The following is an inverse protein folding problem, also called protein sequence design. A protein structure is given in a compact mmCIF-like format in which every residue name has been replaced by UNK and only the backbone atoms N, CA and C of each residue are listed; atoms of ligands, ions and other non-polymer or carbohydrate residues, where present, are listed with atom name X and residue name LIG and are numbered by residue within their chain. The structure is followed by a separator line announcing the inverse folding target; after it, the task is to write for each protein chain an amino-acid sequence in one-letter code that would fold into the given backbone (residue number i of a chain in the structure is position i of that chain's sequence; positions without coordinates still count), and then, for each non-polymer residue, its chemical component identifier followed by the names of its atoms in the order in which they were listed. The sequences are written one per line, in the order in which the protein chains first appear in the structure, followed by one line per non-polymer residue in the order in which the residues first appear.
data_IF_424487442534
#
_entry.id   IF_424487442534
#
_cell.length_a   1.000
_cell.length_b   1.000
_cell.length_c   1.000
_cell.angle_alpha   90.00
_cell.angle_beta   90.00
_cell.angle_gamma   90.00
#
_symmetry.space_group_name_H-M   'P 1'
#
loop_
_entity.id
_entity.type
_entity.pdbx_description
1 polymer ?
#
# COMPACT_ATOMS: atom_id res chain seq x y z
N UNK A 1 26.36 -16.81 12.38
CA UNK A 1 25.08 -16.51 12.62
C UNK A 1 24.00 -16.77 11.64
N UNK A 2 22.72 -17.41 12.08
CA UNK A 2 22.13 -17.97 11.45
C UNK A 2 21.97 -17.05 10.11
N UNK A 3 21.52 -17.61 8.75
CA UNK A 3 20.97 -16.81 7.78
C UNK A 3 19.33 -15.97 7.70
N UNK A 4 19.07 -16.53 8.72
CA UNK A 4 17.65 -16.43 9.02
C UNK A 4 17.39 -14.81 9.85
N UNK A 5 18.31 -14.61 10.47
CA UNK A 5 18.67 -13.69 11.66
C UNK A 5 19.26 -11.81 10.43
N UNK A 6 19.62 -12.38 8.98
CA UNK A 6 20.22 -10.97 8.32
C UNK A 6 18.97 -10.39 7.48
N UNK A 7 17.78 -11.44 7.68
CA UNK A 7 16.49 -10.53 7.07
C UNK A 7 15.87 -9.53 7.99
N UNK A 8 16.05 -8.49 6.95
CA UNK A 8 15.34 -6.76 7.70
C UNK A 8 14.02 -7.09 7.10
N UNK A 9 12.61 -6.35 7.66
CA UNK A 9 11.59 -6.30 7.05
C UNK A 9 11.53 -4.65 7.57
N UNK A 10 10.56 -4.03 6.19
CA UNK A 10 10.43 -2.37 6.79
C UNK A 10 9.51 -2.41 6.02
N UNK A 11 8.64 -1.52 6.54
CA UNK A 11 7.63 -0.40 6.14
C UNK A 11 8.04 0.61 5.07
N UNK A 12 7.47 0.57 3.80
CA UNK A 12 7.18 1.53 2.85
C UNK A 12 6.43 2.75 3.03
N UNK A 13 6.86 3.94 3.38
CA UNK A 13 5.80 4.94 3.00
C UNK A 13 6.43 6.10 2.14
N UNK A 14 5.28 6.17 1.00
CA UNK A 14 5.82 6.78 -0.28
C UNK A 14 5.49 8.55 0.25
N UNK A 15 5.85 9.60 -0.17
CA UNK A 15 4.88 10.87 0.14
C UNK A 15 4.07 10.86 -1.16
N UNK A 16 3.47 12.11 -1.10
CA UNK A 16 2.09 12.71 -2.12
C UNK A 16 2.85 13.00 -3.12
N UNK A 17 2.22 13.57 -4.39
CA UNK A 17 2.81 14.44 -5.17
C UNK A 17 1.51 14.95 -5.60
N UNK A 18 1.67 16.17 -6.76
CA UNK A 18 0.54 16.93 -7.64
C UNK A 18 -0.03 16.19 -8.74
N UNK A 19 -0.16 14.93 -9.16
CA UNK A 19 -0.95 13.98 -9.73
C UNK A 19 -1.97 12.96 -9.26
N UNK A 20 -2.78 13.17 -9.84
CA UNK A 20 -4.33 12.59 -9.39
C UNK A 20 -3.98 10.44 -8.60
N UNK A 21 -2.93 10.39 -9.25
CA UNK A 21 -2.31 9.21 -8.64
C UNK A 21 -1.89 8.67 -7.47
N UNK A 22 -1.18 9.53 -7.07
CA UNK A 22 -0.16 10.12 -6.14
C UNK A 22 -0.56 11.23 -5.13
N UNK A 23 -1.62 11.75 -5.40
CA UNK A 23 -2.21 12.97 -3.88
C UNK A 23 -2.58 12.10 -2.61
N UNK A 24 -2.27 11.23 -2.89
CA UNK A 24 -2.62 9.97 -0.95
C UNK A 24 -1.46 9.83 -0.65
N UNK A 25 -0.26 9.53 -1.35
CA UNK A 25 0.74 8.74 -1.22
C UNK A 25 0.97 7.11 -1.61
N UNK A 26 2.02 6.17 -1.04
CA UNK A 26 1.47 4.85 -1.28
C UNK A 26 2.21 4.49 0.23
N UNK A 27 1.80 2.92 -0.19
CA UNK A 27 2.51 1.92 1.51
C UNK A 27 2.77 1.20 0.36
N UNK A 28 4.06 0.16 1.03
CA UNK A 28 4.42 -1.24 0.97
C UNK A 28 5.44 -1.90 2.08
N UNK A 29 6.03 -2.86 1.54
CA UNK A 29 6.52 -3.73 2.62
C UNK A 29 7.82 -4.45 1.73
N UNK A 30 9.37 -3.59 2.49
CA UNK A 30 10.20 -4.12 1.62
C UNK A 30 11.05 -5.46 2.51
N UNK A 31 11.63 -6.33 2.09
CA UNK A 31 12.72 -7.40 2.21
C UNK A 31 13.98 -7.30 1.76
N UNK A 32 14.62 -7.47 2.96
CA UNK A 32 15.94 -6.90 2.49
C UNK A 32 16.95 -8.15 3.07
N UNK A 33 17.95 -8.74 2.56
CA UNK A 33 18.53 -10.09 3.13
C UNK A 33 20.05 -10.10 2.15
N UNK A 34 20.97 -8.84 2.73
CA UNK A 34 22.32 -9.18 2.34
C UNK A 34 22.83 -10.34 2.00
N UNK A 35 22.96 -11.43 2.59
CA UNK A 35 23.33 -12.51 2.56
C UNK A 35 22.81 -13.49 1.53
N UNK A 36 21.00 -13.52 1.16
CA UNK A 36 21.10 -13.95 -0.07
C UNK A 36 20.84 -13.08 -1.42
N UNK A 37 21.18 -12.13 -0.88
CA UNK A 37 21.51 -10.93 -2.26
C UNK A 37 19.85 -10.55 -2.54
N UNK A 38 19.17 -10.74 -1.53
CA UNK A 38 17.31 -10.21 -2.01
C UNK A 38 17.17 -8.53 -1.53
N UNK A 39 16.25 -8.52 -2.34
CA UNK A 39 16.18 -6.89 -1.78
C UNK A 39 15.18 -6.53 -2.47
N UNK A 40 13.51 -6.85 -2.31
CA UNK A 40 12.68 -6.70 -3.15
C UNK A 40 11.24 -5.78 -1.80
N UNK A 41 10.39 -5.32 -2.72
CA UNK A 41 9.33 -4.57 -2.33
C UNK A 41 8.02 -5.33 -3.12
N UNK A 42 6.99 -5.84 -1.87
CA UNK A 42 5.90 -6.19 -2.00
C UNK A 42 4.62 -4.94 -2.19
N UNK A 43 3.67 -4.60 -2.89
CA UNK A 43 3.32 -3.94 -3.63
C UNK A 43 1.94 -4.35 -3.87
N UNK A 44 0.60 -3.53 -2.95
CA UNK A 44 -0.77 -3.83 -3.14
C UNK A 44 -1.40 -2.88 -3.69
N UNK A 45 -2.42 -2.85 -4.27
CA UNK A 45 -3.06 -1.78 -4.90
C UNK A 45 -2.40 -1.24 -6.64
N UNK A 46 -1.86 -2.35 -7.00
CA UNK A 46 -1.34 -2.91 -8.39
C UNK A 46 -2.70 -2.80 -9.53
N UNK A 47 -2.66 -2.33 -10.34
CA UNK A 47 -3.92 -1.83 -11.55
C UNK A 47 -3.13 -1.91 -12.90
N UNK A 48 -4.36 -2.27 -14.10
CA UNK A 48 -3.69 -2.25 -15.31
C UNK A 48 -4.53 -1.49 -16.00
N UNK A 49 -4.13 -0.38 -16.32
CA UNK A 49 -5.12 0.56 -17.28
C UNK A 49 -5.41 -0.21 -18.85
N UNK A 50 -4.67 -0.75 -18.87
CA UNK A 50 -5.81 -1.81 -20.32
C UNK A 50 -6.82 -2.67 -20.03
N UNK A 51 -7.35 -2.76 -18.42
CA UNK A 51 -8.41 -2.97 -18.44
C UNK A 51 -9.71 -2.32 -19.45
N UNK A 52 -10.52 -3.31 -20.00
CA UNK A 52 -11.60 -3.26 -20.59
C UNK A 52 -12.60 -2.01 -19.87
N UNK A 53 -13.02 -0.85 -20.07
CA UNK A 53 -14.20 0.37 -19.51
C UNK A 53 -13.16 0.77 -17.99
N UNK A 54 -11.64 0.65 -18.48
CA UNK A 54 -11.40 0.88 -17.04
C UNK A 54 -12.35 2.25 -16.01
N UNK A 55 -12.37 3.65 -16.72
CA UNK A 55 -12.81 4.19 -16.23
C UNK A 55 -14.09 4.11 -15.42
N UNK A 56 -15.00 3.67 -16.28
CA UNK A 56 -16.43 2.94 -15.31
C UNK A 56 -16.08 2.11 -14.56
N UNK A 57 -15.67 1.29 -14.48
CA UNK A 57 -15.04 0.12 -13.27
C UNK A 57 -14.57 1.44 -11.74
N UNK A 58 -13.59 2.01 -12.65
CA UNK A 58 -12.92 2.83 -11.31
C UNK A 58 -14.13 3.20 -10.84
N UNK A 59 -14.81 4.31 -11.21
CA UNK A 59 -15.99 5.09 -10.93
C UNK A 59 -17.00 4.07 -9.80
N UNK A 60 -17.38 3.00 -10.39
CA UNK A 60 -18.07 1.91 -9.62
C UNK A 60 -17.53 1.14 -8.25
N UNK A 61 -16.21 1.50 -8.59
CA UNK A 61 -15.43 0.54 -7.16
C UNK A 61 -15.33 -0.94 -7.43
N UNK A 62 -15.50 -1.18 -8.95
CA UNK A 62 -15.47 -2.86 -8.99
C UNK A 62 -14.49 -3.15 -9.93
N UNK A 63 -13.25 -2.48 -9.89
CA UNK A 63 -11.70 -2.52 -10.36
C UNK A 63 -11.49 -3.87 -9.68
N UNK A 64 -10.29 -4.58 -10.41
CA UNK A 64 -9.72 -5.59 -9.67
C UNK A 64 -8.27 -4.99 -9.94
N UNK A 65 -7.63 -4.83 -8.31
CA UNK A 65 -6.29 -4.56 -8.25
C UNK A 65 -5.14 -6.28 -7.76
N UNK A 66 -4.30 -6.07 -7.98
CA UNK A 66 -3.20 -7.02 -7.83
C UNK A 66 -2.23 -6.48 -6.65
N UNK A 67 -1.48 -7.81 -6.37
CA UNK A 67 -0.28 -7.44 -5.45
C UNK A 67 0.14 -7.77 -5.99
N UNK A 68 1.87 -7.25 -6.05
CA UNK A 68 2.90 -7.96 -6.62
C UNK A 68 4.27 -7.56 -6.17
N UNK A 69 5.10 -7.68 -6.51
CA UNK A 69 6.69 -8.02 -6.02
C UNK A 69 7.78 -7.45 -6.77
N UNK A 70 8.56 -6.43 -7.01
CA UNK A 70 9.44 -5.89 -8.00
C UNK A 70 10.95 -5.67 -6.66
N UNK A 71 12.24 -5.48 -7.56
CA UNK A 71 13.12 -5.01 -7.02
C UNK A 71 13.11 -3.94 -6.48
N UNK A 72 13.46 -3.19 -4.98
CA UNK A 72 13.84 -2.37 -4.96
C UNK A 72 14.25 -1.07 -5.37
N UNK A 73 15.48 -1.28 -6.25
CA UNK A 73 15.68 -0.34 -7.20
C UNK A 73 14.84 0.13 -7.81
N UNK A 74 14.45 -0.25 -8.55
CA UNK A 74 12.85 -0.42 -9.70
C UNK A 74 11.82 0.48 -8.67
N UNK A 75 11.84 0.06 -7.15
CA UNK A 75 10.86 1.02 -6.97
C UNK A 75 11.11 2.31 -6.82
N UNK A 76 12.71 2.74 -5.77
CA UNK A 76 13.14 3.57 -5.54
C UNK A 76 13.30 4.57 -7.06
N UNK A 77 13.49 3.81 -7.85
CA UNK A 77 14.02 4.83 -9.24
C UNK A 77 12.86 5.57 -9.41
N UNK A 78 11.53 4.58 -9.62
CA UNK A 78 10.63 4.88 -10.15
C UNK A 78 9.95 6.43 -9.21
N UNK A 79 10.10 6.34 -8.35
CA UNK A 79 9.49 7.41 -7.12
C UNK A 79 10.43 8.76 -7.25
N UNK A 80 11.87 8.13 -7.07
CA UNK A 80 12.85 9.06 -7.38
C UNK A 80 12.29 9.88 -9.20
N UNK A 81 12.04 9.39 -9.86
CA UNK A 81 11.60 10.29 -11.33
C UNK A 81 10.20 11.32 -10.68
N UNK A 82 9.20 10.65 -10.27
CA UNK A 82 8.11 11.19 -9.80
C UNK A 82 8.46 12.60 -8.57
N UNK A 83 9.91 12.29 -8.13
CA UNK A 83 10.14 13.42 -7.10
C UNK A 83 9.09 13.67 -6.35
N UNK A 84 9.36 11.97 -5.41
CA UNK A 84 8.71 11.72 -4.21
C UNK A 84 9.73 11.29 -3.12
N UNK A 85 8.92 11.55 -2.27
CA UNK A 85 9.97 10.74 -0.69
C UNK A 85 9.70 9.60 -0.39
N UNK A 86 10.75 8.65 -0.16
CA UNK A 86 10.59 7.37 0.56
C UNK A 86 10.88 7.62 1.94
N UNK A 87 10.17 7.00 2.89
CA UNK A 87 10.35 6.62 4.63
C UNK A 87 10.21 5.52 4.75
N UNK A 88 11.33 5.13 5.18
CA UNK A 88 11.72 3.37 5.67
C UNK A 88 11.71 3.08 7.01
N UNK A 89 10.86 2.58 7.67
CA UNK A 89 10.55 2.19 8.89
C UNK A 89 10.73 0.46 8.85
N UNK A 90 11.69 0.55 9.89
CA UNK A 90 12.26 -1.04 9.80
C UNK A 90 11.78 -1.79 10.89
N UNK A 91 10.93 -3.10 10.69
CA UNK A 91 10.16 -3.73 12.06
C UNK A 91 10.99 -4.51 13.08
N UNK A 92 11.50 -4.12 14.06
CA UNK A 92 11.99 -4.94 15.24
C UNK A 92 11.22 -6.25 15.47
N UNK A 93 11.07 -7.58 14.80
CA UNK A 93 10.45 -8.37 15.04
C UNK A 93 11.32 -9.53 15.07
N UNK A 94 10.80 -10.61 15.92
CA UNK A 94 11.44 -11.71 16.34
C UNK A 94 12.22 -12.70 14.98
N UNK A 95 12.98 -13.29 14.67
CA UNK A 95 13.36 -14.45 13.30
C UNK A 95 12.18 -15.25 13.12
N UNK A 96 10.93 -15.73 13.92
CA UNK A 96 10.18 -16.53 13.49
C UNK A 96 9.01 -15.83 12.80
N UNK A 97 8.45 -14.90 13.56
CA UNK A 97 7.57 -13.57 12.97
C UNK A 97 8.29 -13.02 11.65
N UNK A 98 9.53 -12.92 11.55
CA UNK A 98 10.05 -12.56 9.87
C UNK A 98 9.78 -13.20 9.01
N UNK A 99 9.93 -14.57 9.13
CA UNK A 99 9.84 -15.84 8.72
C UNK A 99 8.49 -16.03 8.29
N UNK A 100 7.60 -16.08 9.24
CA UNK A 100 6.09 -16.13 8.83
C UNK A 100 5.44 -15.06 7.90
N UNK A 101 5.83 -13.94 8.28
CA UNK A 101 5.90 -12.36 7.12
C UNK A 101 5.91 -12.60 5.61
N UNK A 102 7.49 -13.21 5.41
CA UNK A 102 7.61 -13.26 4.57
C UNK A 102 7.08 -14.47 3.73
N UNK A 103 6.62 -15.34 4.45
CA UNK A 103 5.50 -16.56 3.55
C UNK A 103 4.40 -15.79 3.22
N UNK A 104 4.14 -15.22 4.30
CA UNK A 104 2.58 -14.45 4.39
C UNK A 104 2.79 -13.41 2.65
N UNK A 105 3.80 -12.57 2.95
CA UNK A 105 3.72 -12.08 1.63
C UNK A 105 4.07 -12.74 0.19
N UNK A 106 4.33 -13.93 0.18
CA UNK A 106 5.07 -14.57 -1.01
C UNK A 106 3.68 -15.33 -1.45
N UNK A 107 2.89 -15.84 -0.62
CA UNK A 107 1.02 -16.21 -0.65
C UNK A 107 0.51 -15.37 -1.37
N UNK A 108 0.49 -13.86 -0.57
CA UNK A 108 -0.41 -12.97 -1.30
C UNK A 108 -0.13 -12.59 -2.73
N UNK A 109 1.05 -12.67 -2.83
CA UNK A 109 1.39 -12.21 -4.77
C UNK A 109 0.91 -13.81 -5.53
N UNK A 110 1.28 -14.57 -5.16
CA UNK A 110 0.80 -16.62 -5.33
C UNK A 110 -0.42 -16.77 -5.68
N UNK A 111 -1.46 -17.10 -6.94
CA UNK A 111 -2.54 -17.69 -7.11
C UNK A 111 -3.92 -16.41 -6.81
N UNK A 112 -4.89 -17.03 -6.89
CA UNK A 112 -6.14 -16.10 -6.76
C UNK A 112 -5.86 -14.78 -5.69
N UNK A 113 -5.00 -15.14 -4.08
CA UNK A 113 -5.19 -14.29 -3.48
C UNK A 113 -4.76 -12.97 -3.85
N UNK A 114 -3.72 -12.89 -4.81
CA UNK A 114 -2.97 -11.61 -5.74
C UNK A 114 -4.10 -10.87 -6.22
N UNK A 115 -5.21 -10.94 -6.97
CA UNK A 115 -6.34 -10.66 -6.85
C UNK A 115 -7.25 -9.96 -5.71
N UNK A 116 -7.59 -8.77 -5.67
CA UNK A 116 -8.78 -8.20 -4.87
C UNK A 116 -9.25 -6.93 -5.83
N UNK A 117 -10.46 -6.74 -5.45
CA UNK A 117 -11.28 -5.56 -5.57
C UNK A 117 -10.47 -4.54 -4.28
N UNK A 118 -10.38 -3.12 -5.34
CA UNK A 118 -9.88 -2.73 -4.57
C UNK A 118 -11.50 -1.46 -3.69
N UNK A 119 -11.03 -1.06 -2.40
CA UNK A 119 -12.30 0.05 -1.71
C UNK A 119 -11.04 1.04 -1.19
N UNK A 120 -10.91 2.50 -1.62
CA UNK A 120 -10.19 3.20 -1.55
C UNK A 120 -10.11 3.73 0.44
N UNK A 121 -11.27 3.38 1.16
CA UNK A 121 -11.23 3.27 2.20
C UNK A 121 -10.89 2.35 3.11
N UNK A 122 -11.37 1.37 2.65
CA UNK A 122 -11.55 -0.25 3.23
C UNK A 122 -10.44 -1.42 2.80
N UNK A 123 -9.91 -1.06 1.72
CA UNK A 123 -9.12 -2.20 0.90
C UNK A 123 -8.34 -1.70 0.20
N UNK A 124 -7.01 -0.71 0.58
CA UNK A 124 -6.40 0.18 -0.38
C UNK A 124 -4.67 -0.43 0.29
N UNK A 125 -3.82 0.12 -0.40
CA UNK A 125 -2.71 -0.30 -0.43
C UNK A 125 -2.18 -0.46 1.36
N UNK A 126 -2.19 0.77 1.82
CA UNK A 126 -1.94 0.67 3.50
C UNK A 126 -2.79 -0.16 4.41
N UNK A 127 -4.51 -0.55 4.38
CA UNK A 127 -5.20 -1.34 4.82
C UNK A 127 -4.49 -2.83 4.86
N UNK A 128 -3.92 -3.15 3.13
CA UNK A 128 -3.65 -4.11 2.91
C UNK A 128 -2.64 -4.56 3.47
N UNK A 129 -1.49 -4.18 3.98
CA UNK A 129 -0.22 -3.88 4.65
C UNK A 129 0.00 -3.97 5.41
N UNK A 130 -1.57 -3.19 6.50
CA UNK A 130 -1.42 -3.11 7.94
C UNK A 130 -2.65 -4.80 8.35
N UNK A 131 -3.10 -4.86 7.44
CA UNK A 131 -3.94 -6.68 7.58
C UNK A 131 -2.99 -7.46 7.63
N UNK A 132 -1.78 -7.55 6.67
CA UNK A 132 -0.76 -8.37 6.37
C UNK A 132 0.59 -8.69 7.43
N UNK A 133 0.24 -8.14 7.92
CA UNK A 133 1.39 -7.68 8.99
C UNK A 133 0.86 -8.08 10.31
N UNK A 134 -0.34 -7.63 11.33
CA UNK A 134 -1.30 -7.96 11.86
C UNK A 134 -2.03 -9.17 12.00
N UNK A 135 -1.92 -9.87 10.55
CA UNK A 135 -2.44 -10.91 10.51
C UNK A 135 -1.47 -12.61 10.76
N UNK A 136 -0.11 -12.00 10.81
CA UNK A 136 0.74 -12.99 11.22
C UNK A 136 1.23 -12.72 12.22
N UNK A 137 1.35 -11.96 13.16
CA UNK A 137 1.61 -11.05 14.61
C UNK A 137 0.72 -11.30 15.49
N UNK A 138 1.30 -12.41 16.27
CA UNK A 138 0.28 -12.79 17.90
C UNK A 138 -0.04 -11.64 18.53
N UNK A 139 0.50 -10.60 18.47
CA UNK A 139 0.15 -8.95 19.07
C UNK A 139 0.03 -7.90 17.89
N UNK A 140 -1.06 -7.70 17.66
CA UNK A 140 -1.09 -6.13 16.85
C UNK A 140 -0.33 -5.33 16.89
N UNK A 141 0.60 -4.79 16.00
CA UNK A 141 1.34 -3.85 15.92
C UNK A 141 1.03 -2.48 15.44
N UNK A 142 -0.06 -2.58 14.70
CA UNK A 142 -0.64 -0.86 14.07
C UNK A 142 -1.86 -0.94 14.11
N UNK A 143 -2.57 -0.24 14.79
CA UNK A 143 -3.82 0.26 15.76
C UNK A 143 -4.17 1.05 14.67
N UNK A 144 -5.89 1.18 14.75
CA UNK A 144 -6.65 2.25 13.72
C UNK A 144 -6.99 2.87 15.34
N UNK A 145 -6.37 4.48 14.75
CA UNK A 145 -6.81 5.27 16.02
C UNK A 145 -8.28 6.13 15.13
N UNK A 146 -9.80 5.57 15.70
CA UNK A 146 -10.97 5.94 15.94
C UNK A 146 -10.86 7.76 15.71
N UNK A 147 -11.02 8.10 14.76
CA UNK A 147 -10.96 9.95 14.54
C UNK A 147 -12.62 9.82 14.14
N UNK A 148 -13.82 9.87 15.14
CA UNK A 148 -14.78 9.72 15.24
C UNK A 148 -15.71 10.87 14.90
N UNK A 149 -15.03 12.34 14.68
CA UNK A 149 -15.57 13.38 14.35
C UNK A 149 -14.98 14.09 13.59
N UNK A 150 -14.28 13.83 12.14
CA UNK A 150 -13.49 13.73 11.04
C UNK A 150 -14.29 13.29 10.05
N UNK A 151 -14.49 13.70 9.32
CA UNK A 151 -14.94 13.39 8.03
C UNK A 151 -14.04 12.71 6.80
N UNK A 152 -14.58 11.44 6.55
CA UNK A 152 -13.40 11.35 5.07
C UNK A 152 -13.35 12.05 4.21
N UNK A 153 -14.18 13.13 3.78
CA UNK A 153 -14.01 14.61 3.02
C UNK A 153 -13.25 15.58 3.40
N UNK A 154 -13.01 15.55 4.79
CA UNK A 154 -12.40 16.15 5.92
C UNK A 154 -10.67 16.07 5.56
N UNK A 155 -10.86 14.93 5.84
CA UNK A 155 -9.79 14.48 5.58
C UNK A 155 -8.59 14.46 4.67
N UNK A 156 -9.35 13.94 3.18
CA UNK A 156 -9.18 14.33 1.93
C UNK A 156 -9.03 15.27 0.81
N UNK A 157 -9.80 16.34 1.65
CA UNK A 157 -9.89 17.91 1.26
C UNK A 157 -9.15 18.62 0.82
N UNK A 158 -7.63 18.22 1.69
CA UNK A 158 -6.62 19.06 1.82
C UNK A 158 -5.47 18.49 0.25
N UNK A 159 -5.70 17.55 0.46
CA UNK A 159 -4.70 16.74 -0.63
C UNK A 159 -5.38 17.11 -1.89
N UNK A 160 -6.50 17.50 -2.28
CA UNK A 160 -7.00 17.71 -3.76
C UNK A 160 -7.11 19.66 -2.97
N UNK A 161 -7.12 20.38 -2.68
CA UNK A 161 -6.82 21.56 -2.66
C UNK A 161 -7.21 22.52 -3.94
N UNK A 162 -5.93 21.92 -4.84
CA UNK A 162 -6.07 22.72 -6.08
C UNK A 162 -6.17 22.17 -7.44
N UNK A 163 -6.91 21.01 -6.70
CA UNK A 163 -7.29 19.73 -8.02
C UNK A 163 -8.83 19.84 -7.97
N UNK A 164 -9.31 20.69 -8.97
CA UNK A 164 -10.88 20.60 -9.28
C UNK A 164 -11.80 19.19 -9.17
N UNK A 165 -11.40 18.71 -10.44
CA UNK A 165 -11.49 17.31 -10.86
C UNK A 165 -11.53 16.41 -9.96
N UNK A 166 -10.56 16.36 -8.77
CA UNK A 166 -10.14 15.54 -7.88
C UNK A 166 -11.41 15.68 -6.28
N UNK A 167 -11.70 17.06 -6.44
CA UNK A 167 -12.69 17.39 -5.35
C UNK A 167 -13.41 16.95 -5.91
N UNK A 168 -14.26 17.24 -6.94
CA UNK A 168 -15.33 16.61 -7.53
C UNK A 168 -15.83 15.54 -7.34
N UNK A 169 -14.82 14.18 -7.65
CA UNK A 169 -14.84 12.91 -7.36
C UNK A 169 -14.98 12.68 -6.04
N UNK A 170 -14.28 13.09 -5.03
CA UNK A 170 -14.62 13.14 -3.84
C UNK A 170 -15.77 13.66 -3.28
N UNK A 171 -16.17 14.54 -3.49
CA UNK A 171 -17.45 14.87 -3.28
C UNK A 171 -18.82 13.84 -3.69
N UNK A 172 -18.74 13.28 -5.04
CA UNK A 172 -19.61 12.34 -6.01
C UNK A 172 -19.37 10.81 -5.39
N UNK A 173 -18.01 10.34 -5.00
CA UNK A 173 -17.94 9.16 -4.34
C UNK A 173 -18.50 9.03 -2.75
N UNK A 174 -18.12 9.89 -1.62
CA UNK A 174 -18.59 10.55 -0.34
C UNK A 174 -19.68 10.79 -0.11
N UNK A 175 -20.35 11.67 -1.29
CA UNK A 175 -21.56 11.77 -0.99
C UNK A 175 -21.78 13.19 0.05
N UNK A 176 -23.12 13.23 0.57
CA UNK A 176 -23.34 14.67 1.10
C UNK A 176 -23.05 13.91 2.53
N UNK A 177 -23.22 12.62 2.80
CA UNK A 177 -23.16 12.46 4.09
C UNK A 177 -21.67 11.87 4.67
N UNK A 178 -21.68 11.36 5.39
CA UNK A 178 -20.24 10.49 6.16
C UNK A 178 -20.62 9.61 6.28
#
# INVERSE_FOLDING_TARGET
TNPDETIQISVLTVGTADESHSLYGHTAIRIKDDFRGIDVVYNYGMFDFRTPNFIVRFVKGDMQYFAGAYPYQDFEENYRYENRSIYEQTLNLPTSDKLALVAALEKSISGSDKFYTYKFIDRNCTTKVVDVINNVLQKKLIYKHDVSDITYREILYPYAENHFFQKLGINLIFGAKV
#
